data_IF_068159603654
#
_entry.id   IF_068159603654
#
_cell.length_a   1.000
_cell.length_b   1.000
_cell.length_c   1.000
_cell.angle_alpha   90.00
_cell.angle_beta   90.00
_cell.angle_gamma   90.00
#
_symmetry.space_group_name_H-M   'P 1'
#
loop_
_entity.id
_entity.type
_entity.pdbx_description
1 polymer ?
#
# COMPACT_ATOMS: atom_id res chain seq x y z
N UNK A 1 18.70 63.31 -22.87
CA UNK A 1 18.68 61.57 -23.59
C UNK A 1 19.64 60.57 -23.36
N UNK A 2 20.41 60.26 -21.89
CA UNK A 2 21.22 59.01 -21.90
C UNK A 2 20.69 58.14 -20.63
N UNK A 3 19.75 57.59 -20.06
CA UNK A 3 19.98 56.20 -18.95
C UNK A 3 19.76 55.42 -19.11
N UNK A 4 20.15 54.71 -20.71
CA UNK A 4 20.86 53.24 -21.17
C UNK A 4 21.98 52.70 -20.59
N UNK A 5 23.07 52.94 -19.84
CA UNK A 5 23.85 52.33 -19.39
C UNK A 5 23.84 51.70 -17.85
N UNK A 6 23.27 52.39 -16.97
CA UNK A 6 22.89 52.46 -15.93
C UNK A 6 22.04 51.27 -15.75
N UNK A 7 20.73 51.07 -16.21
CA UNK A 7 19.73 50.23 -15.88
C UNK A 7 20.45 48.60 -16.58
N UNK A 8 21.16 48.68 -17.84
CA UNK A 8 21.79 47.37 -18.19
C UNK A 8 22.68 46.72 -16.67
N UNK A 9 23.98 48.12 -16.13
CA UNK A 9 24.68 47.54 -14.90
C UNK A 9 23.67 46.71 -13.44
N UNK A 10 22.98 47.43 -13.80
CA UNK A 10 21.69 47.15 -12.43
C UNK A 10 21.46 45.41 -12.70
N UNK A 11 20.36 45.76 -14.16
CA UNK A 11 19.74 43.82 -14.50
C UNK A 11 21.42 43.10 -15.03
N UNK A 12 22.37 43.09 -14.92
CA UNK A 12 23.28 42.14 -14.80
C UNK A 12 23.79 41.66 -13.61
N UNK A 13 23.85 42.61 -12.25
CA UNK A 13 23.95 42.67 -11.32
C UNK A 13 22.82 41.95 -10.04
N UNK A 14 21.72 41.91 -10.95
CA UNK A 14 20.61 41.31 -10.22
C UNK A 14 20.45 39.85 -10.47
N UNK A 15 20.82 40.10 -11.88
CA UNK A 15 20.71 38.28 -12.84
C UNK A 15 21.77 37.75 -12.24
N UNK A 16 23.18 38.14 -12.15
CA UNK A 16 23.91 37.82 -11.07
C UNK A 16 24.09 37.50 -9.68
N UNK A 17 23.09 37.83 -9.40
CA UNK A 17 22.78 37.77 -7.57
C UNK A 17 21.75 37.22 -7.52
N UNK A 18 20.49 36.75 -8.39
CA UNK A 18 19.83 35.85 -8.70
C UNK A 18 20.48 34.22 -9.02
N UNK A 19 21.52 34.49 -9.83
CA UNK A 19 22.02 32.93 -10.47
C UNK A 19 23.10 32.46 -9.07
N UNK A 20 23.50 32.84 -8.77
CA UNK A 20 24.57 32.87 -6.86
C UNK A 20 23.42 32.22 -6.32
N UNK A 21 22.47 33.00 -5.85
CA UNK A 21 21.50 32.32 -5.28
C UNK A 21 20.62 31.15 -5.26
N UNK A 22 20.19 31.06 -6.87
CA UNK A 22 20.43 29.72 -7.15
C UNK A 22 20.98 28.32 -7.54
N UNK A 23 22.21 28.87 -7.39
CA UNK A 23 23.71 28.42 -7.20
C UNK A 23 23.85 27.79 -5.61
N UNK A 24 23.60 28.70 -4.67
CA UNK A 24 23.68 28.19 -3.54
C UNK A 24 22.40 27.43 -2.54
N UNK A 25 21.18 27.40 -3.28
CA UNK A 25 19.82 26.61 -3.11
C UNK A 25 20.41 25.19 -2.65
N UNK A 26 20.65 24.15 -3.42
CA UNK A 26 21.31 23.08 -4.14
C UNK A 26 21.90 22.77 -2.60
N UNK A 27 23.28 23.43 -2.60
CA UNK A 27 24.25 23.75 -1.40
C UNK A 27 23.78 23.31 -0.06
N UNK A 28 22.56 24.04 0.16
CA UNK A 28 21.85 24.69 1.72
C UNK A 28 20.85 23.12 1.88
N UNK A 29 20.43 22.54 0.59
CA UNK A 29 19.79 21.34 0.70
C UNK A 29 20.41 20.22 0.83
N UNK A 30 21.71 20.16 0.78
CA UNK A 30 22.62 19.04 0.08
C UNK A 30 23.39 19.01 1.70
N UNK A 31 23.42 20.11 2.62
CA UNK A 31 24.34 20.37 3.79
C UNK A 31 22.81 19.78 4.84
N UNK A 32 21.64 20.32 4.51
CA UNK A 32 20.36 19.93 5.40
C UNK A 32 20.03 18.27 5.57
N UNK A 33 20.50 17.72 4.39
CA UNK A 33 19.93 16.63 3.58
C UNK A 33 21.30 15.50 4.38
N UNK A 34 22.69 16.27 4.34
CA UNK A 34 23.50 15.61 4.48
C UNK A 34 24.11 15.17 6.30
N UNK A 35 23.41 16.39 6.77
CA UNK A 35 22.97 15.90 8.33
C UNK A 35 22.12 15.73 8.73
N UNK A 36 20.53 15.42 8.21
CA UNK A 36 19.68 14.13 8.17
C UNK A 36 19.88 12.75 8.18
N UNK A 37 20.72 12.72 7.56
CA UNK A 37 21.41 11.21 7.12
C UNK A 37 20.30 10.43 5.90
N UNK A 38 19.13 11.14 5.59
CA UNK A 38 18.20 10.65 5.21
C UNK A 38 17.02 11.38 4.60
N UNK A 39 16.29 11.08 3.01
CA UNK A 39 15.30 12.43 3.10
C UNK A 39 13.81 12.31 4.34
N UNK A 40 13.89 13.89 4.50
CA UNK A 40 12.61 14.07 5.94
C UNK A 40 11.34 13.41 5.48
N UNK A 41 10.82 12.67 6.55
CA UNK A 41 9.19 12.00 6.17
C UNK A 41 7.93 13.60 5.73
N UNK A 42 6.94 12.94 4.78
CA UNK A 42 6.20 13.39 3.96
C UNK A 42 6.68 14.37 2.73
N UNK A 43 8.02 14.34 2.87
CA UNK A 43 8.31 14.53 1.00
C UNK A 43 7.73 13.33 0.19
N UNK A 44 7.01 13.48 -0.70
CA UNK A 44 6.62 12.35 -1.99
C UNK A 44 7.48 12.63 -3.07
N UNK A 45 7.16 11.24 -3.66
CA UNK A 45 8.68 11.19 -4.94
C UNK A 45 7.67 11.79 -6.03
N UNK A 46 8.10 13.17 -6.51
CA UNK A 46 7.51 13.45 -7.77
C UNK A 46 5.76 14.55 -7.40
N UNK A 47 5.67 14.49 -6.07
CA UNK A 47 4.51 15.33 -5.80
C UNK A 47 4.19 16.89 -5.93
N UNK A 48 5.15 17.41 -5.89
CA UNK A 48 5.69 18.88 -6.25
C UNK A 48 7.21 19.16 -6.76
N UNK A 49 7.31 19.99 -7.37
CA UNK A 49 9.07 19.86 -8.34
C UNK A 49 10.29 20.17 -7.00
N UNK A 50 9.81 20.52 -5.43
CA UNK A 50 10.63 20.82 -4.60
C UNK A 50 11.00 19.88 -3.95
N UNK A 51 9.73 18.38 -4.04
CA UNK A 51 9.95 17.38 -3.10
C UNK A 51 11.28 16.37 -4.58
N UNK A 52 10.38 16.60 -5.64
CA UNK A 52 12.29 15.98 -6.45
C UNK A 52 13.01 16.45 -6.58
N UNK A 53 13.34 17.86 -7.05
CA UNK A 53 14.43 18.65 -6.34
C UNK A 53 15.72 18.11 -5.06
N UNK A 54 14.52 17.80 -4.17
CA UNK A 54 14.95 17.33 -2.77
C UNK A 54 15.62 15.71 -2.78
N UNK A 55 15.04 15.05 -3.78
CA UNK A 55 15.59 13.83 -3.90
C UNK A 55 16.58 13.58 -4.75
N UNK A 56 16.47 14.94 -5.81
CA UNK A 56 17.67 14.29 -6.76
C UNK A 56 19.11 14.48 -5.69
N UNK A 57 18.95 15.80 -4.62
CA UNK A 57 19.94 16.13 -4.14
C UNK A 57 20.62 15.18 -3.22
N UNK A 58 19.42 14.29 -2.79
CA UNK A 58 19.64 13.02 -1.79
C UNK A 58 20.88 12.08 -2.42
N UNK A 59 20.27 11.94 -3.81
CA UNK A 59 21.58 10.93 -4.59
C UNK A 59 22.93 11.41 -4.58
N UNK A 60 23.42 12.87 -3.83
CA UNK A 60 24.54 13.03 -4.22
C UNK A 60 25.04 13.29 -2.96
N UNK A 61 24.13 12.46 -1.76
CA UNK A 61 25.14 12.52 -0.17
C UNK A 61 25.44 11.61 -0.07
N UNK A 62 26.75 11.58 0.83
CA UNK A 62 27.42 10.20 1.71
C UNK A 62 26.94 8.71 1.94
N UNK A 63 25.68 9.28 2.30
CA UNK A 63 25.02 7.82 2.65
C UNK A 63 23.92 7.64 2.00
N UNK A 64 23.62 8.20 0.67
CA UNK A 64 23.11 7.51 -0.40
C UNK A 64 23.28 6.12 -0.48
N UNK A 65 22.65 5.19 -0.55
CA UNK A 65 22.37 3.70 -1.04
C UNK A 65 23.06 2.43 -0.08
N UNK A 66 23.92 3.34 0.71
CA UNK A 66 24.45 2.76 1.99
C UNK A 66 23.66 1.51 2.93
N UNK A 67 24.05 0.15 3.09
CA UNK A 67 23.69 -0.71 3.85
C UNK A 67 23.16 -0.01 4.82
N UNK A 68 21.85 -0.30 5.01
CA UNK A 68 21.12 0.14 6.35
C UNK A 68 21.29 -0.94 7.31
N UNK A 69 21.61 -0.41 8.58
CA UNK A 69 21.80 -1.68 9.89
C UNK A 69 20.47 -2.14 10.26
N UNK A 70 20.04 -3.67 10.33
CA UNK A 70 18.81 -4.02 10.10
C UNK A 70 18.29 -3.76 11.51
N UNK A 71 18.65 -3.74 12.56
CA UNK A 71 18.54 -3.80 14.27
C UNK A 71 17.58 -2.29 13.87
N UNK A 72 18.69 -1.48 13.78
CA UNK A 72 17.91 -0.25 14.16
C UNK A 72 17.10 -0.06 13.18
N UNK A 73 17.22 -0.06 11.39
CA UNK A 73 15.39 -0.03 10.93
C UNK A 73 14.51 -0.64 11.12
N UNK A 74 14.94 -1.52 11.76
CA UNK A 74 13.08 -2.61 12.11
C UNK A 74 13.21 -2.37 13.28
N UNK A 75 13.47 -1.66 14.47
CA UNK A 75 13.56 -0.72 15.85
C UNK A 75 11.31 -0.38 16.02
N UNK A 76 10.85 -1.22 16.60
CA UNK A 76 9.39 -0.76 17.02
C UNK A 76 8.80 -0.49 15.26
N UNK A 77 9.23 -1.76 14.23
CA UNK A 77 8.35 -2.02 13.15
C UNK A 77 8.11 -3.45 13.69
N UNK A 78 6.51 -3.79 12.66
CA UNK A 78 6.50 -5.09 12.46
C UNK A 78 7.73 -5.22 11.15
N UNK A 79 7.85 -6.30 10.85
CA UNK A 79 8.65 -6.60 9.76
C UNK A 79 7.98 -7.09 8.73
N UNK A 80 7.53 -6.39 7.65
CA UNK A 80 6.79 -6.72 7.03
C UNK A 80 7.59 -6.04 5.45
N UNK A 81 7.64 -6.12 4.30
CA UNK A 81 7.62 -5.60 3.01
C UNK A 81 6.85 -5.23 2.29
N UNK A 82 6.03 -4.12 3.05
CA UNK A 82 4.71 -3.12 3.12
C UNK A 82 5.27 -1.87 2.12
N UNK A 83 4.24 -0.90 2.01
CA UNK A 83 5.13 0.52 1.38
C UNK A 83 5.34 1.16 2.42
N UNK A 84 5.25 1.18 3.62
CA UNK A 84 5.97 2.30 4.70
C UNK A 84 7.27 1.52 4.67
N UNK A 85 7.90 0.29 4.90
CA UNK A 85 9.18 -0.57 4.67
C UNK A 85 10.00 0.40 3.78
N UNK A 86 9.26 -0.01 2.57
CA UNK A 86 9.84 0.44 1.39
C UNK A 86 9.81 1.80 1.12
N UNK A 87 9.41 2.45 1.61
CA UNK A 87 9.29 4.01 1.52
C UNK A 87 10.44 4.51 2.38
N UNK A 88 10.14 4.15 4.06
CA UNK A 88 11.92 4.09 4.45
C UNK A 88 12.89 3.90 4.26
N UNK A 89 12.93 2.69 3.49
CA UNK A 89 14.29 2.60 2.86
C UNK A 89 14.59 3.35 1.48
N UNK A 90 13.57 3.57 0.64
CA UNK A 90 13.63 4.77 -0.35
C UNK A 90 14.25 5.97 0.20
N UNK A 91 13.99 6.03 1.47
CA UNK A 91 14.75 7.23 1.97
C UNK A 91 16.02 7.22 2.20
N UNK A 92 16.54 6.15 2.50
CA UNK A 92 18.39 6.34 2.66
C UNK A 92 18.57 5.43 0.83
N UNK A 93 17.53 5.67 0.11
CA UNK A 93 18.52 5.16 -1.22
C UNK A 93 18.11 3.96 -1.53
N UNK A 94 17.79 2.82 -0.87
CA UNK A 94 17.64 1.35 -1.09
C UNK A 94 16.29 0.83 -1.56
N UNK A 95 16.53 0.42 -2.48
CA UNK A 95 15.38 -0.19 -3.04
C UNK A 95 14.76 -1.21 -2.30
N UNK A 96 14.97 -2.04 -1.04
CA UNK A 96 14.41 -2.79 -0.31
C UNK A 96 15.28 -2.31 0.94
N UNK A 97 14.33 -2.98 1.79
CA UNK A 97 14.10 -2.67 3.71
C UNK A 97 15.74 -3.59 3.69
N UNK A 98 16.23 -3.47 5.02
CA UNK A 98 17.55 -4.46 5.36
C UNK A 98 16.94 -5.70 5.69
N UNK A 99 17.65 -6.86 5.21
CA UNK A 99 17.16 -8.29 5.42
C UNK A 99 17.45 -8.11 7.55
N UNK A 100 15.74 -8.76 7.80
CA UNK A 100 16.27 -9.01 9.54
C UNK A 100 17.13 -10.00 9.89
N UNK A 101 18.63 -9.70 9.84
CA UNK A 101 19.52 -11.03 10.02
C UNK A 101 19.64 -10.92 11.87
N UNK A 102 19.18 -10.05 12.38
CA UNK A 102 18.97 -10.42 14.18
C UNK A 102 17.57 -10.65 14.50
N UNK A 103 16.73 -11.14 13.66
CA UNK A 103 15.82 -12.20 13.55
C UNK A 103 16.19 -13.24 13.64
N UNK A 104 16.57 -14.23 14.10
CA UNK A 104 16.89 -15.88 13.19
C UNK A 104 15.25 -16.35 12.31
N UNK A 105 14.41 -16.44 13.12
CA UNK A 105 12.81 -16.81 13.08
C UNK A 105 12.52 -16.77 11.72
N UNK A 106 12.90 -14.97 11.17
CA UNK A 106 12.36 -14.60 9.84
C UNK A 106 13.30 -14.94 9.05
N UNK A 107 14.70 -15.04 9.23
CA UNK A 107 15.63 -15.71 7.97
C UNK A 107 15.64 -17.76 8.02
N UNK A 108 14.93 -17.89 8.71
CA UNK A 108 14.71 -19.25 9.01
C UNK A 108 14.56 -19.78 7.60
N UNK A 109 15.33 -20.58 7.34
CA UNK A 109 15.15 -21.45 5.86
C UNK A 109 15.05 -20.83 4.21
N UNK A 110 15.73 -19.75 4.94
CA UNK A 110 16.12 -18.67 3.32
C UNK A 110 17.88 -18.91 3.96
N UNK A 111 18.43 -19.56 2.37
CA UNK A 111 20.07 -19.97 1.80
C UNK A 111 20.68 -18.04 2.02
N UNK A 112 20.71 -17.65 3.36
CA UNK A 112 21.15 -15.79 2.93
C UNK A 112 22.83 -15.75 2.43
N UNK A 113 23.61 -17.02 2.74
CA UNK A 113 24.84 -16.75 2.36
C UNK A 113 25.11 -17.64 0.55
N UNK A 114 24.32 -17.89 0.23
CA UNK A 114 24.12 -18.28 -1.51
C UNK A 114 23.46 -17.11 -2.11
N UNK A 115 23.77 -15.75 -1.95
CA UNK A 115 23.49 -15.01 -2.52
C UNK A 115 24.42 -13.39 -2.29
N UNK A 116 24.98 -13.10 -3.48
CA UNK A 116 25.65 -11.89 -3.54
C UNK A 116 25.50 -10.87 -2.51
N UNK A 117 25.67 -10.05 -1.19
CA UNK A 117 25.80 -9.07 -0.86
C UNK A 117 26.52 -7.61 -1.05
N UNK A 118 26.95 -7.80 -2.65
CA UNK A 118 27.64 -6.98 -3.19
C UNK A 118 26.68 -5.79 -3.40
N UNK A 119 26.77 -4.53 -3.44
CA UNK A 119 25.79 -3.44 -3.78
C UNK A 119 25.91 -3.66 -5.24
N UNK A 120 24.60 -3.45 -5.57
CA UNK A 120 24.37 -3.22 -7.27
C UNK A 120 23.67 -2.02 -7.49
N UNK A 121 24.43 -0.97 -8.12
CA UNK A 121 24.04 0.34 -7.97
C UNK A 121 23.17 -0.25 -9.16
N UNK A 122 21.70 0.12 -8.83
CA UNK A 122 20.84 0.79 -9.86
C UNK A 122 20.89 1.68 -10.53
N UNK A 123 21.81 1.88 -11.75
CA UNK A 123 22.14 3.55 -12.35
C UNK A 123 21.28 3.58 -13.94
N UNK A 124 20.06 2.15 -13.37
CA UNK A 124 19.58 1.93 -14.70
C UNK A 124 18.40 3.20 -14.50
N UNK A 125 18.27 3.92 -15.35
CA UNK A 125 17.47 4.62 -15.76
C UNK A 125 15.92 4.45 -16.23
N UNK A 126 14.89 3.85 -15.20
CA UNK A 126 13.86 3.71 -15.19
C UNK A 126 13.16 4.94 -15.06
N UNK A 127 12.76 4.89 -16.65
CA UNK A 127 12.14 6.17 -17.37
C UNK A 127 12.26 6.04 -18.58
N UNK A 128 10.81 5.93 -19.82
CA UNK A 128 11.04 5.94 -20.94
C UNK A 128 11.36 7.42 -21.44
N UNK A 129 11.81 7.79 -22.39
CA UNK A 129 11.83 8.86 -22.80
C UNK A 129 10.82 10.16 -22.14
N UNK A 130 9.71 10.05 -22.09
CA UNK A 130 8.68 10.46 -21.76
C UNK A 130 8.54 10.72 -20.00
N UNK A 131 9.11 9.98 -19.26
CA UNK A 131 8.90 9.69 -18.23
C UNK A 131 10.18 10.10 -16.77
N UNK A 132 10.96 11.21 -17.57
CA UNK A 132 11.80 12.03 -16.67
C UNK A 132 12.89 10.40 -16.03
N UNK A 133 14.42 10.74 -15.60
CA UNK A 133 14.39 10.09 -14.87
C UNK A 133 14.59 9.35 -13.41
N UNK A 134 14.20 8.21 -13.75
CA UNK A 134 13.49 7.89 -11.94
C UNK A 134 15.23 7.80 -11.00
N UNK A 135 14.73 8.20 -9.92
CA UNK A 135 15.88 8.21 -8.61
C UNK A 135 16.48 6.71 -8.61
N UNK A 136 17.50 6.38 -8.78
CA UNK A 136 18.00 4.85 -8.48
C UNK A 136 18.39 4.45 -7.27
N UNK A 137 18.09 3.46 -7.11
CA UNK A 137 18.10 2.75 -5.81
C UNK A 137 18.90 1.90 -5.09
N UNK A 138 20.10 1.58 -4.50
CA UNK A 138 21.21 0.72 -4.35
C UNK A 138 20.31 -0.22 -3.82
N UNK A 139 21.11 -2.03 -4.08
CA UNK A 139 20.21 -3.26 -3.68
C UNK A 139 21.37 -4.46 -3.80
N UNK A 140 21.54 -5.20 -2.80
CA UNK A 140 21.92 -6.21 -3.23
C UNK A 140 20.90 -7.66 -4.06
N UNK A 141 21.81 -8.43 -4.24
CA UNK A 141 21.07 -9.48 -5.12
C UNK A 141 20.25 -10.50 -3.89
N UNK A 142 20.86 -10.51 -2.71
CA UNK A 142 20.27 -10.90 -1.43
C UNK A 142 19.16 -10.92 -1.02
N UNK A 143 18.84 -8.96 -0.82
CA UNK A 143 17.86 -8.23 -0.27
C UNK A 143 16.62 -8.50 -1.07
N UNK A 144 17.18 -8.59 -2.70
CA UNK A 144 15.74 -8.66 -3.44
C UNK A 144 15.20 -10.22 -4.00
N UNK A 145 15.97 -11.12 -3.63
CA UNK A 145 15.46 -12.52 -3.34
C UNK A 145 15.36 -13.04 -1.95
N UNK A 146 16.06 -12.40 -0.70
CA UNK A 146 15.05 -12.11 0.30
C UNK A 146 14.19 -12.43 0.47
N UNK A 147 13.17 -10.68 -0.09
CA UNK A 147 12.06 -9.77 0.09
C UNK A 147 10.88 -10.96 -0.99
N UNK A 148 11.63 -11.40 -2.15
CA UNK A 148 11.09 -12.41 -2.62
C UNK A 148 10.32 -13.74 -2.01
N UNK A 149 11.52 -13.69 -1.75
CA UNK A 149 10.87 -15.47 -1.31
C UNK A 149 10.57 -15.27 0.85
N UNK A 150 10.54 -13.68 1.19
CA UNK A 150 9.15 -13.88 2.04
C UNK A 150 8.10 -13.37 2.16
N UNK A 151 7.87 -12.60 0.92
CA UNK A 151 6.79 -12.35 0.15
C UNK A 151 5.46 -13.96 0.06
N UNK A 152 6.79 -14.55 -0.21
CA UNK A 152 6.08 -15.87 -0.29
C UNK A 152 5.38 -17.04 0.32
N UNK A 153 6.48 -16.56 1.85
CA UNK A 153 6.49 -17.62 3.05
C UNK A 153 5.63 -17.03 3.95
N UNK A 154 5.66 -15.90 4.13
CA UNK A 154 5.92 -15.23 5.48
C UNK A 154 3.94 -13.75 5.63
N UNK A 155 3.11 -13.77 6.52
CA UNK A 155 1.86 -13.38 6.85
C UNK A 155 1.97 -12.15 5.82
N UNK A 156 1.33 -11.82 5.02
CA UNK A 156 1.17 -10.63 3.99
C UNK A 156 0.29 -9.73 5.12
N UNK A 157 1.02 -8.24 4.71
CA UNK A 157 0.29 -6.99 5.65
C UNK A 157 -1.37 -6.96 5.46
N UNK A 158 -2.06 -6.88 6.33
CA UNK A 158 -3.84 -6.50 6.46
C UNK A 158 -3.80 -5.85 5.57
N UNK A 159 -3.51 -4.93 4.94
CA UNK A 159 -3.93 -4.23 3.68
C UNK A 159 -3.87 -4.70 2.31
N UNK A 160 -2.91 -5.83 2.20
CA UNK A 160 -2.94 -6.25 1.38
C UNK A 160 -4.19 -7.32 1.26
N UNK A 161 -4.16 -8.25 2.10
CA UNK A 161 -5.31 -9.05 2.46
C UNK A 161 -6.29 -8.41 2.39
N UNK A 162 -6.58 -7.45 2.85
CA UNK A 162 -8.33 -6.74 2.96
C UNK A 162 -8.40 -6.23 0.80
N UNK A 163 -7.11 -5.99 0.50
CA UNK A 163 -7.58 -5.41 -0.86
C UNK A 163 -7.25 -6.62 -1.62
N UNK A 164 -6.46 -7.77 -1.72
CA UNK A 164 -7.02 -8.83 -2.52
C UNK A 164 -7.82 -9.24 -2.56
N UNK A 165 -8.93 -9.38 -0.91
CA UNK A 165 -10.15 -10.48 -0.82
C UNK A 165 -11.14 -9.77 -1.50
N UNK A 166 -10.74 -8.39 -1.15
CA UNK A 166 -11.69 -7.11 -1.85
C UNK A 166 -11.90 -7.32 -3.67
N UNK A 167 -10.64 -7.56 -4.05
CA UNK A 167 -10.71 -7.71 -5.76
C UNK A 167 -11.27 -8.78 -5.83
N UNK A 168 -11.15 -9.94 -5.37
CA UNK A 168 -12.07 -11.18 -5.49
C UNK A 168 -12.96 -11.40 -4.95
N UNK A 169 -13.47 -10.76 -4.27
CA UNK A 169 -15.33 -10.24 -3.68
C UNK A 169 -15.43 -9.17 -4.96
N UNK A 170 -15.54 -8.49 -5.25
CA UNK A 170 -16.02 -8.22 -6.21
C UNK A 170 -16.10 -8.19 -7.82
N UNK A 171 -15.01 -8.85 -8.25
CA UNK A 171 -15.26 -9.34 -9.08
C UNK A 171 -16.12 -10.41 -9.10
N UNK A 172 -16.21 -11.61 -8.14
CA UNK A 172 -16.74 -12.71 -7.43
C UNK A 172 -18.67 -12.42 -7.80
N UNK A 173 -19.17 -11.02 -7.12
CA UNK A 173 -20.33 -10.32 -7.23
C UNK A 173 -20.96 -10.15 -8.16
N UNK A 174 -19.82 -9.38 -9.22
CA UNK A 174 -20.34 -8.54 -10.26
C UNK A 174 -20.88 -9.91 -11.03
N UNK A 175 -20.04 -10.64 -11.34
CA UNK A 175 -20.27 -12.00 -12.17
C UNK A 175 -21.46 -12.09 -11.74
N UNK A 176 -21.45 -12.89 -10.48
CA UNK A 176 -23.00 -13.52 -9.86
C UNK A 176 -24.47 -12.36 -10.28
N UNK A 177 -24.16 -10.91 -10.36
CA UNK A 177 -25.46 -10.04 -10.48
C UNK A 177 -25.53 -9.89 -11.77
N UNK A 178 -24.55 -9.59 -12.99
CA UNK A 178 -24.91 -10.11 -14.16
C UNK A 178 -25.76 -11.31 -14.73
N UNK A 179 -25.02 -12.61 -14.38
CA UNK A 179 -25.93 -13.43 -14.52
C UNK A 179 -27.45 -13.70 -14.05
N UNK A 180 -27.82 -13.39 -12.74
CA UNK A 180 -28.93 -12.59 -12.46
C UNK A 180 -30.39 -11.85 -13.69
N UNK A 181 -29.13 -10.56 -13.42
CA UNK A 181 -29.54 -9.72 -14.47
C UNK A 181 -29.96 -10.08 -16.03
N UNK A 182 -29.71 -10.75 -16.27
CA UNK A 182 -29.68 -11.70 -17.79
C UNK A 182 -30.85 -12.26 -18.59
N UNK A 183 -31.51 -12.95 -17.04
CA UNK A 183 -32.66 -13.53 -17.44
C UNK A 183 -32.57 -15.26 -18.12
N UNK A 184 -33.93 -15.68 -17.77
CA UNK A 184 -33.35 -17.13 -17.67
C UNK A 184 -32.86 -17.43 -19.35
N UNK A 185 -31.89 -18.34 -19.72
CA UNK A 185 -31.52 -18.80 -20.88
C UNK A 185 -31.09 -20.08 -21.26
N UNK A 186 -31.76 -20.35 -22.01
CA UNK A 186 -31.48 -22.04 -22.66
C UNK A 186 -29.93 -23.12 -22.08
N UNK A 187 -29.11 -21.75 -21.83
CA UNK A 187 -27.72 -21.99 -21.27
C UNK A 187 -27.52 -22.17 -19.71
N UNK A 188 -28.10 -21.95 -18.89
CA UNK A 188 -28.40 -21.51 -17.80
C UNK A 188 -26.96 -22.55 -17.01
N UNK A 189 -27.17 -24.11 -17.08
CA UNK A 189 -26.25 -24.68 -17.02
C UNK A 189 -24.35 -24.62 -17.36
N UNK A 190 -24.57 -23.97 -18.64
CA UNK A 190 -22.81 -23.34 -19.23
C UNK A 190 -22.74 -22.33 -18.73
N UNK A 191 -23.81 -21.53 -18.20
CA UNK A 191 -23.56 -20.22 -17.44
C UNK A 191 -22.88 -20.45 -16.09
N UNK A 192 -23.86 -21.59 -15.37
CA UNK A 192 -23.04 -21.85 -14.15
C UNK A 192 -21.91 -22.20 -14.19
N UNK A 193 -21.34 -22.90 -14.84
CA UNK A 193 -20.13 -23.81 -14.69
C UNK A 193 -19.02 -22.76 -15.63
N UNK A 194 -19.37 -21.87 -16.42
CA UNK A 194 -18.07 -20.53 -16.81
C UNK A 194 -18.07 -19.61 -15.39
N UNK A 195 -19.40 -19.82 -14.58
CA UNK A 195 -19.32 -18.69 -13.44
C UNK A 195 -18.24 -19.43 -12.20
N UNK A 196 -18.48 -21.06 -12.02
CA UNK A 196 -17.73 -21.53 -10.99
C UNK A 196 -16.25 -21.25 -11.18
N UNK A 197 -16.26 -21.80 -12.45
CA UNK A 197 -14.31 -21.45 -13.30
C UNK A 197 -14.29 -20.26 -12.78
N UNK A 198 -15.09 -18.88 -13.15
CA UNK A 198 -14.62 -17.74 -13.04
C UNK A 198 -14.25 -17.12 -11.73
N UNK A 199 -15.18 -17.96 -10.61
CA UNK A 199 -15.17 -18.07 -9.06
C UNK A 199 -13.64 -18.29 -8.74
N UNK A 200 -13.48 -19.80 -8.70
CA UNK A 200 -12.32 -20.07 -8.78
C UNK A 200 -10.88 -19.98 -9.35
N UNK A 201 -11.30 -19.61 -10.64
CA UNK A 201 -9.64 -18.46 -10.73
C UNK A 201 -9.74 -17.45 -9.73
N UNK A 202 -10.35 -16.69 -9.45
CA UNK A 202 -10.42 -15.11 -8.47
C UNK A 202 -9.90 -15.89 -7.44
N UNK A 203 -10.83 -16.50 -6.84
CA UNK A 203 -10.18 -17.50 -5.42
C UNK A 203 -8.54 -18.10 -5.91
N UNK A 204 -8.13 -18.75 -6.84
CA UNK A 204 -7.19 -19.00 -6.90
C UNK A 204 -5.87 -18.13 -7.13
N UNK A 205 -6.12 -16.93 -7.83
CA UNK A 205 -5.35 -15.45 -8.06
C UNK A 205 -5.04 -15.18 -6.59
N UNK A 206 -6.08 -15.05 -5.42
CA UNK A 206 -5.96 -14.61 -4.59
C UNK A 206 -5.33 -15.41 -3.23
N UNK A 207 -5.31 -16.76 -3.52
CA UNK A 207 -4.13 -17.57 -2.89
C UNK A 207 -2.99 -17.54 -3.10
N UNK A 208 -2.82 -17.63 -4.34
CA UNK A 208 -1.33 -17.71 -5.02
C UNK A 208 -0.40 -15.87 -4.32
N UNK A 209 -1.40 -15.21 -4.09
CA UNK A 209 -0.91 -13.64 -3.66
C UNK A 209 -0.92 -14.20 -1.84
N UNK A 210 -1.46 -14.62 -1.10
CA UNK A 210 -1.27 -15.54 -0.01
C UNK A 210 -2.37 -15.25 0.75
N UNK A 211 -3.80 -14.67 0.54
CA UNK A 211 -4.87 -14.47 1.07
C UNK A 211 -4.96 -15.55 1.55
N UNK A 212 -6.01 -15.81 3.23
CA UNK A 212 -6.15 -16.56 3.84
C UNK A 212 -7.22 -18.00 3.35
N UNK A 213 -7.13 -19.13 3.45
CA UNK A 213 -8.62 -19.50 2.71
C UNK A 213 -9.65 -19.17 3.83
N UNK A 214 -9.62 -18.83 5.19
CA UNK A 214 -10.55 -18.24 5.75
C UNK A 214 -11.23 -16.97 4.80
N UNK A 215 -10.41 -16.28 4.35
CA UNK A 215 -10.86 -14.85 4.14
C UNK A 215 -12.11 -15.39 2.51
N UNK A 216 -11.65 -16.34 1.85
CA UNK A 216 -11.84 -16.77 0.92
C UNK A 216 -13.08 -17.60 1.06
N UNK A 217 -13.91 -17.90 1.72
CA UNK A 217 -15.61 -18.46 1.97
C UNK A 217 -16.28 -17.43 1.53
N UNK A 218 -17.41 -17.91 1.48
CA UNK A 218 -18.78 -16.77 0.18
C UNK A 218 -18.98 -15.85 1.63
N UNK A 219 -19.00 -16.25 2.86
CA UNK A 219 -19.48 -14.85 4.04
C UNK A 219 -18.36 -13.58 4.01
N UNK A 220 -17.27 -14.50 3.94
CA UNK A 220 -16.02 -13.86 3.90
C UNK A 220 -16.03 -12.46 2.64
N UNK A 221 -15.97 -13.15 1.64
CA UNK A 221 -16.58 -12.50 0.27
C UNK A 221 -17.25 -11.28 0.58
N UNK A 222 -18.54 -11.68 0.35
CA UNK A 222 -19.55 -10.95 0.67
C UNK A 222 -19.59 -9.78 1.51
N UNK A 223 -19.01 -10.19 2.99
CA UNK A 223 -18.89 -9.06 3.53
C UNK A 223 -17.79 -8.13 3.64
N UNK A 224 -16.57 -8.65 2.42
CA UNK A 224 -15.37 -7.63 2.12
C UNK A 224 -15.63 -7.09 1.02
N UNK A 225 -16.86 -7.01 0.45
CA UNK A 225 -17.58 -6.24 -0.78
C UNK A 225 -18.67 -5.44 0.12
N UNK A 226 -19.23 -5.62 1.00
CA UNK A 226 -20.21 -5.01 1.40
C UNK A 226 -19.39 -3.73 2.59
N UNK A 227 -18.47 -4.08 3.43
CA UNK A 227 -17.54 -3.46 4.46
C UNK A 227 -17.13 -2.18 3.34
N UNK A 228 -16.79 -2.78 2.11
CA UNK A 228 -15.78 -2.13 1.07
C UNK A 228 -16.71 -0.84 0.38
N UNK A 229 -18.06 -1.34 0.04
CA UNK A 229 -19.02 -0.58 -0.51
C UNK A 229 -19.49 0.57 0.88
N UNK A 230 -19.43 0.41 1.88
CA UNK A 230 -19.84 0.94 2.96
C UNK A 230 -18.95 2.11 2.99
N UNK A 231 -17.53 2.33 3.00
CA UNK A 231 -16.48 3.35 2.96
C UNK A 231 -16.93 4.12 1.60
N UNK A 232 -16.66 3.37 0.54
CA UNK A 232 -16.82 3.84 -0.53
C UNK A 232 -17.91 5.00 -0.45
N UNK A 233 -19.44 4.34 -0.16
CA UNK A 233 -20.70 5.18 -0.15
C UNK A 233 -20.45 6.37 0.64
N UNK A 234 -19.90 6.23 2.06
CA UNK A 234 -19.35 7.55 3.30
C UNK A 234 -18.74 8.68 2.56
N UNK A 235 -17.64 8.33 1.31
CA UNK A 235 -16.88 8.77 0.47
C UNK A 235 -17.57 9.98 -0.44
N UNK A 236 -18.98 8.90 -0.95
CA UNK A 236 -19.52 9.57 -2.20
C UNK A 236 -20.79 10.81 -1.44
N UNK A 237 -21.39 10.30 -0.36
CA UNK A 237 -22.05 11.01 0.61
C UNK A 237 -20.77 12.53 1.10
N UNK A 238 -20.10 12.57 1.17
CA UNK A 238 -19.04 13.45 1.58
C UNK A 238 -18.89 14.23 0.31
N UNK A 239 -18.73 13.97 -1.06
CA UNK A 239 -18.60 14.61 -1.66
C UNK A 239 -19.88 14.77 -2.38
N UNK A 240 -20.59 14.35 -2.46
CA UNK A 240 -21.90 14.93 -2.84
C UNK A 240 -22.68 16.07 -1.92
N UNK A 241 -22.12 16.05 -0.56
CA UNK A 241 -22.75 16.95 0.24
C UNK A 241 -21.88 18.39 0.15
N UNK A 242 -20.72 18.52 -0.33
CA UNK A 242 -19.82 19.63 -1.03
C UNK A 242 -21.03 19.66 -2.27
N UNK A 243 -21.36 19.41 -2.98
CA UNK A 243 -22.23 19.76 -4.17
C UNK A 243 -23.92 20.28 -4.07
N UNK A 244 -24.02 19.59 -3.07
CA UNK A 244 -25.59 20.01 -2.72
C UNK A 244 -25.78 21.69 -2.64
N UNK A 245 -24.86 22.16 -2.68
CA UNK A 245 -24.73 23.69 -2.29
C UNK A 245 -24.42 24.69 -3.91
N UNK A 246 -24.25 23.69 -4.44
CA UNK A 246 -23.82 24.26 -5.96
C UNK A 246 -25.62 23.60 -7.12
N UNK A 247 -25.27 22.04 -6.91
CA UNK A 247 -26.62 21.52 -7.63
C UNK A 247 -27.00 20.30 -7.16
N UNK A 248 -27.73 20.41 -6.43
CA UNK A 248 -29.26 19.12 -5.64
C UNK A 248 -29.36 17.89 -6.85
N UNK A 249 -29.23 17.82 -8.36
CA UNK A 249 -29.58 17.41 -8.72
C UNK A 249 -28.36 16.15 -9.08
N UNK A 250 -27.04 17.05 -9.59
CA UNK A 250 -25.87 16.14 -9.76
C UNK A 250 -25.92 15.55 -8.42
N UNK A 251 -25.83 16.02 -7.57
CA UNK A 251 -25.23 15.65 -6.27
C UNK A 251 -26.10 14.24 -6.22
N UNK A 252 -27.50 14.29 -6.27
CA UNK A 252 -28.95 13.36 -5.97
C UNK A 252 -28.29 12.03 -7.18
N UNK A 253 -28.10 12.41 -8.09
CA UNK A 253 -27.91 11.75 -9.40
C UNK A 253 -26.18 10.96 -9.22
N UNK A 254 -25.33 11.58 -8.77
CA UNK A 254 -24.46 10.95 -8.27
C UNK A 254 -24.15 9.64 -7.06
N UNK A 255 -24.77 9.65 -6.10
CA UNK A 255 -25.05 8.85 -5.32
C UNK A 255 -26.05 7.88 -5.87
N UNK A 256 -27.47 8.18 -6.30
CA UNK A 256 -27.99 7.03 -7.10
C UNK A 256 -27.52 6.23 -8.30
N UNK A 257 -26.31 6.86 -9.11
CA UNK A 257 -25.78 6.14 -9.59
C UNK A 257 -24.45 5.16 -9.62
N UNK A 258 -24.38 5.67 -8.04
CA UNK A 258 -23.44 4.49 -7.29
C UNK A 258 -23.95 3.36 -6.74
N UNK A 259 -25.31 3.49 -6.12
CA UNK A 259 -26.34 2.64 -5.24
C UNK A 259 -26.63 1.64 -6.26
N UNK A 260 -26.89 1.81 -7.81
CA UNK A 260 -27.22 1.10 -9.04
C UNK A 260 -26.72 -0.14 -9.48
N UNK A 261 -25.08 0.42 -9.37
CA UNK A 261 -24.07 -0.12 -9.39
C UNK A 261 -24.10 -1.32 -8.17
N UNK A 262 -24.32 -1.67 -7.15
CA UNK A 262 -24.05 -2.28 -6.07
C UNK A 262 -24.48 -3.60 -6.82
N UNK A 263 -23.71 -4.94 -6.20
CA UNK A 263 -23.84 -5.94 -6.32
C UNK A 263 -24.96 -6.72 -5.43
N UNK A 264 -25.38 -5.89 -4.23
CA UNK A 264 -26.20 -6.27 -3.12
C UNK A 264 -26.99 -5.35 -3.04
N UNK A 265 -27.55 -5.73 -2.23
CA UNK A 265 -28.73 -4.84 -1.08
C UNK A 265 -28.45 -4.06 -0.97
N UNK A 266 -28.59 -2.73 -1.26
CA UNK A 266 -28.61 -1.39 -1.05
C UNK A 266 -28.71 -1.01 0.70
N UNK A 267 -29.42 -1.62 1.40
CA UNK A 267 -29.69 -1.24 2.62
C UNK A 267 -28.36 -1.87 3.13
N UNK A 268 -27.94 -2.84 2.76
CA UNK A 268 -26.63 -3.73 3.42
C UNK A 268 -25.56 -1.96 3.53
N UNK A 269 -25.18 -1.48 2.70
CA UNK A 269 -24.64 -0.42 2.65
C UNK A 269 -24.81 1.08 3.09
N UNK A 270 -26.30 1.37 3.11
CA UNK A 270 -26.91 2.42 3.56
C UNK A 270 -26.94 2.75 4.90
N UNK A 271 -27.76 1.66 5.63
CA UNK A 271 -28.22 1.22 7.07
C UNK A 271 -27.24 1.20 7.99
N UNK A 272 -27.56 1.59 9.43
CA UNK A 272 -26.36 0.28 10.24
C UNK A 272 -26.54 -0.75 10.19
N UNK A 273 -25.04 -1.46 10.22
CA UNK A 273 -25.53 -2.42 10.73
C UNK A 273 -25.94 -3.61 11.92
N UNK A 274 -26.46 -4.46 12.23
CA UNK A 274 -26.32 -5.00 13.10
C UNK A 274 -25.19 -5.98 13.91
N UNK A 275 -25.04 -6.25 15.20
CA UNK A 275 -23.88 -6.94 16.02
C UNK A 275 -23.26 -8.21 14.97
N UNK A 276 -24.44 -9.62 14.97
CA UNK A 276 -24.35 -10.52 13.92
C UNK A 276 -23.72 -10.02 12.50
N UNK A 277 -24.11 -9.00 11.95
CA UNK A 277 -23.46 -8.69 10.82
C UNK A 277 -22.23 -7.98 10.88
N UNK A 278 -21.56 -7.29 11.98
CA UNK A 278 -20.26 -7.21 12.05
C UNK A 278 -19.69 -8.14 12.57
N UNK A 279 -20.19 -9.45 13.36
CA UNK A 279 -19.17 -10.30 14.01
C UNK A 279 -19.00 -11.47 12.48
N UNK A 280 -20.44 -11.49 11.50
CA UNK A 280 -20.34 -12.34 10.67
C UNK A 280 -18.90 -11.74 9.85
N UNK A 281 -18.84 -10.56 9.55
CA UNK A 281 -17.93 -9.60 8.82
C UNK A 281 -16.46 -9.61 9.14
N UNK A 282 -16.25 -10.37 10.68
CA UNK A 282 -14.99 -10.08 11.20
C UNK A 282 -14.86 -11.92 11.53
N UNK A 283 -15.42 -12.52 11.44
CA UNK A 283 -14.95 -13.94 11.87
C UNK A 283 -14.27 -14.68 11.33
N UNK A 284 -13.89 -14.29 10.06
CA UNK A 284 -12.72 -15.16 9.33
C UNK A 284 -11.21 -14.22 10.13
N UNK A 285 -11.08 -13.35 10.34
CA UNK A 285 -9.91 -12.56 10.86
C UNK A 285 -9.67 -13.21 12.52
N UNK A 286 -10.80 -13.34 13.04
CA UNK A 286 -10.26 -14.62 14.12
C UNK A 286 -9.69 -15.70 13.92
N UNK A 287 -10.57 -16.37 12.69
CA UNK A 287 -10.15 -17.93 12.56
C UNK A 287 -8.63 -17.92 12.15
N UNK A 288 -7.96 -16.99 10.90
CA UNK A 288 -6.84 -16.68 10.46
C UNK A 288 -5.95 -16.85 11.50
N UNK A 289 -6.15 -15.30 12.12
CA UNK A 289 -5.20 -15.42 13.80
C UNK A 289 -4.91 -16.71 14.29
N UNK A 290 -6.12 -17.41 15.14
CA UNK A 290 -5.96 -18.59 15.60
C UNK A 290 -5.49 -19.91 14.78
N UNK A 291 -5.04 -19.64 13.64
CA UNK A 291 -4.18 -20.90 12.88
C UNK A 291 -3.14 -19.70 12.89
N UNK A 292 -2.81 -18.95 12.50
CA UNK A 292 -1.36 -18.02 12.63
C UNK A 292 -0.77 -19.00 14.23
N UNK A 293 -1.07 -18.56 14.83
CA UNK A 293 -0.94 -18.76 15.86
C UNK A 293 -0.38 -20.39 16.38
N UNK A 294 -1.22 -21.08 15.78
CA UNK A 294 -1.09 -23.04 15.86
C UNK A 294 0.27 -23.38 15.07
N UNK A 295 0.23 -21.91 14.03
CA UNK A 295 1.61 -23.16 12.81
C UNK A 295 2.90 -21.79 13.62
N UNK A 296 2.66 -21.17 15.33
CA UNK A 296 3.76 -20.88 15.66
C UNK A 296 4.32 -19.34 14.81
N UNK A 297 3.38 -18.57 14.16
CA UNK A 297 3.70 -17.89 13.90
C UNK A 297 4.34 -16.44 14.34
N UNK A 298 5.23 -16.32 14.26
CA UNK A 298 5.95 -14.77 14.67
C UNK A 298 4.68 -13.65 15.49
N UNK A 299 4.60 -14.19 17.20
CA UNK A 299 3.95 -12.51 17.44
C UNK A 299 3.69 -10.86 17.31
N UNK A 300 4.37 -10.66 16.50
CA UNK A 300 4.70 -9.20 16.39
C UNK A 300 3.76 -9.26 15.36
N UNK A 301 3.23 -10.40 14.62
CA UNK A 301 2.47 -10.43 13.29
C UNK A 301 1.11 -9.93 13.62
N UNK A 302 0.72 -11.29 14.50
CA UNK A 302 -0.54 -11.59 15.14
C UNK A 302 -0.94 -10.04 15.77
N UNK A 303 -0.28 -9.59 16.97
CA UNK A 303 -0.67 -7.90 17.36
C UNK A 303 -0.33 -7.20 16.51
N UNK A 304 0.26 -6.92 15.09
CA UNK A 304 0.14 -6.07 14.17
C UNK A 304 -1.45 -5.69 13.92
N UNK A 305 -1.98 -7.36 13.49
CA UNK A 305 -2.84 -8.03 12.76
C UNK A 305 -4.30 -7.57 14.09
N UNK A 306 -4.02 -7.58 15.01
CA UNK A 306 -5.03 -7.55 16.17
C UNK A 306 -5.34 -5.70 16.36
N UNK A 307 -4.34 -5.18 16.24
CA UNK A 307 -4.36 -3.45 16.62
C UNK A 307 -4.67 -3.05 15.16
N UNK A 308 -4.18 -3.07 13.90
CA UNK A 308 -4.78 -2.82 12.54
C UNK A 308 -6.50 -3.08 12.55
N UNK A 309 -6.50 -4.48 12.62
CA UNK A 309 -8.04 -4.66 12.62
C UNK A 309 -9.01 -4.38 13.64
N UNK A 310 -8.21 -3.63 15.11
CA UNK A 310 -9.02 -3.36 15.98
C UNK A 310 -10.39 -4.67 16.62
N UNK A 311 -9.17 -5.61 16.81
CA UNK A 311 -9.61 -6.83 17.24
C UNK A 311 -9.13 -7.09 18.75
N UNK A 312 -10.55 -7.77 19.14
CA UNK A 312 -10.50 -8.09 20.64
C UNK A 312 -8.72 -9.41 21.07
N UNK A 313 -8.13 -8.78 21.84
CA UNK A 313 -6.76 -9.33 22.15
C UNK A 313 -7.72 -11.00 23.00
N UNK A 314 -8.64 -10.62 23.58
CA UNK A 314 -9.06 -11.73 24.81
C UNK A 314 -9.71 -12.72 23.82
N UNK A 315 -10.12 -12.77 22.72
CA UNK A 315 -11.16 -13.54 21.50
C UNK A 315 -9.49 -14.27 20.81
N UNK A 316 -8.65 -13.70 20.65
CA UNK A 316 -7.53 -14.16 19.75
C UNK A 316 -6.34 -14.94 20.85
N UNK A 317 -6.10 -14.27 22.29
CA UNK A 317 -5.35 -14.64 22.67
C UNK A 317 -5.63 -15.88 23.25
N UNK A 318 -7.15 -16.12 24.11
CA UNK A 318 -7.93 -16.94 25.28
C UNK A 318 -7.15 -16.27 26.71
N UNK A 319 -7.11 -14.84 26.66
CA UNK A 319 -7.26 -14.24 27.87
C UNK A 319 -8.51 -14.01 28.69
N UNK A 320 -8.48 -14.94 29.35
CA UNK A 320 -9.89 -14.81 30.13
C UNK A 320 -9.37 -13.34 31.23
N UNK A 321 -10.21 -12.62 31.18
CA UNK A 321 -10.26 -10.78 32.15
C UNK A 321 -9.32 -11.93 33.50
N UNK A 322 -8.58 -11.55 33.55
CA UNK A 322 -7.97 -11.42 35.20
C UNK A 322 -8.57 -10.31 36.17
N UNK A 323 -9.88 -10.03 36.24
CA UNK A 323 -10.38 -9.36 37.36
C UNK A 323 -9.63 -9.60 38.68
#
# INVERSE_FOLDING_TARGET
MKPRKTIKAVLVVIGAFLLFLLACLPIKQWWELQRLGHVPEGVSRGTTREDYDLWRVAEWTTWWGKPLDPETFWKGRVMWNDRSALSAANRYGRGYPPIPMHVPNLITGFPLGSYSHADIPNRLVSGGPDSGRGTPFDSTEAEGIYWTWFWMKKPKPPETLEREQFQAAEMILRIRKRTLESGEDVNAHTRAKDQAKSESFHKGRAREIGVPAEALTEDALFWAYVMKQREAYKKEQAQADRWRSQNNQIADAFVKRFLEKLAVNTKLVTEPLTVEQIETATRWKYAYLKRLRSEKTDDSYINAYVETWKLDRAVVFGEKDSK
#
